data_IF_266647490815
#
_entry.id   IF_266647490815
#
_cell.length_a   1.000
_cell.length_b   1.000
_cell.length_c   1.000
_cell.angle_alpha   90.00
_cell.angle_beta   90.00
_cell.angle_gamma   90.00
#
_symmetry.space_group_name_H-M   'P 1'
#
loop_
_entity.id
_entity.type
_entity.pdbx_description
1 polymer ?
#
# COMPACT_ATOMS: atom_id res chain seq x y z
N UNK A 1 21.18 23.97 -3.85
CA UNK A 1 21.60 23.31 -2.86
C UNK A 1 21.24 21.82 -3.10
N UNK A 2 21.79 20.94 -3.28
CA UNK A 2 21.53 19.55 -3.02
C UNK A 2 20.98 19.34 -1.75
N UNK A 3 19.81 18.18 -2.03
CA UNK A 3 18.62 18.33 -1.06
C UNK A 3 18.35 16.94 -0.99
N UNK A 4 18.33 15.97 0.07
CA UNK A 4 17.64 14.83 0.25
C UNK A 4 16.49 14.88 0.15
N UNK A 5 16.12 13.32 -0.50
CA UNK A 5 15.18 13.71 -1.33
C UNK A 5 14.65 11.92 -1.25
N UNK A 6 13.52 12.24 0.28
CA UNK A 6 13.38 10.12 1.13
C UNK A 6 12.52 9.70 0.51
N UNK A 7 12.94 8.38 0.37
CA UNK A 7 11.68 6.96 -0.29
C UNK A 7 10.73 6.95 0.94
N UNK A 8 9.99 7.14 0.84
CA UNK A 8 8.52 6.85 2.04
C UNK A 8 8.66 5.70 2.18
N UNK A 9 8.20 4.99 3.83
CA UNK A 9 7.98 4.06 4.31
C UNK A 9 7.31 2.93 3.40
N UNK A 10 7.86 1.97 3.46
CA UNK A 10 6.24 0.65 2.20
C UNK A 10 5.72 0.19 3.89
N UNK A 11 4.28 0.53 3.59
CA UNK A 11 3.17 0.39 4.43
C UNK A 11 2.81 -1.25 4.76
N UNK A 12 2.82 -1.79 5.63
CA UNK A 12 2.03 -2.80 5.73
C UNK A 12 0.61 -3.03 5.17
N UNK A 13 0.24 -3.98 4.55
CA UNK A 13 -1.51 -4.41 4.14
C UNK A 13 -2.07 -3.98 4.44
N UNK A 14 -2.98 -4.12 5.97
CA UNK A 14 -3.78 -3.67 6.65
C UNK A 14 -3.84 -1.93 6.79
N UNK A 15 -2.25 -1.50 6.69
CA UNK A 15 -2.22 0.11 6.81
C UNK A 15 -2.53 0.86 5.20
N UNK A 16 -2.73 -0.13 4.12
CA UNK A 16 -3.11 0.39 3.11
C UNK A 16 -4.73 0.23 3.03
N UNK A 17 -5.20 -0.96 3.03
CA UNK A 17 -6.62 -1.07 3.68
C UNK A 17 -7.25 0.16 4.23
N UNK A 18 -6.71 0.60 5.59
CA UNK A 18 -7.17 1.72 6.23
C UNK A 18 -7.35 3.05 5.40
N UNK A 19 -5.77 3.53 4.51
CA UNK A 19 -5.67 4.92 3.78
C UNK A 19 -6.37 4.72 1.99
N UNK A 20 -6.86 3.48 1.96
CA UNK A 20 -8.02 3.74 0.69
C UNK A 20 -9.01 3.48 1.28
N UNK A 21 -9.54 3.05 2.13
CA UNK A 21 -10.80 3.11 2.94
C UNK A 21 -11.18 4.62 3.31
N UNK A 22 -10.48 5.59 3.65
CA UNK A 22 -10.10 6.56 4.30
C UNK A 22 -9.98 7.42 3.11
N UNK A 23 -9.43 7.50 2.14
CA UNK A 23 -9.35 8.39 1.05
C UNK A 23 -10.77 8.61 0.23
N UNK A 24 -11.11 6.90 -0.11
CA UNK A 24 -12.08 6.54 -0.82
C UNK A 24 -13.36 7.13 -0.37
N UNK A 25 -13.71 6.68 0.91
CA UNK A 25 -15.02 7.21 1.94
C UNK A 25 -14.85 8.83 2.36
N UNK A 26 -13.97 9.67 1.59
CA UNK A 26 -14.09 11.22 2.46
C UNK A 26 -14.49 11.66 0.96
N UNK A 27 -15.65 12.76 1.73
CA UNK A 27 -16.85 13.41 0.75
C UNK A 27 -16.48 14.77 0.67
N UNK A 28 -15.82 15.48 1.20
CA UNK A 28 -15.80 16.51 1.48
C UNK A 28 -15.19 17.44 3.13
N UNK A 29 -15.32 18.58 3.55
CA UNK A 29 -15.37 19.05 4.60
C UNK A 29 -16.47 19.93 4.90
N UNK A 30 -16.68 19.65 6.43
CA UNK A 30 -17.83 20.47 6.94
C UNK A 30 -17.47 22.23 7.02
N UNK A 31 -18.73 22.82 7.34
CA UNK A 31 -18.56 24.07 7.77
C UNK A 31 -17.22 24.51 8.80
N UNK A 32 -16.88 23.60 9.57
CA UNK A 32 -16.10 23.74 10.26
C UNK A 32 -14.92 23.58 10.23
N UNK A 33 -14.68 23.03 8.22
CA UNK A 33 -13.37 22.41 8.36
C UNK A 33 -12.74 21.20 8.47
N UNK A 34 -14.16 19.92 9.71
CA UNK A 34 -14.01 18.54 9.74
C UNK A 34 -14.28 17.69 8.59
N UNK A 35 -13.24 16.86 8.32
CA UNK A 35 -13.35 15.76 6.84
C UNK A 35 -15.08 15.06 7.14
N UNK A 36 -15.50 15.14 6.28
CA UNK A 36 -16.82 14.08 6.29
C UNK A 36 -16.10 12.77 5.29
N UNK A 37 -16.94 11.90 6.25
CA UNK A 37 -16.64 10.38 5.55
C UNK A 37 -17.85 9.71 4.95
N UNK A 38 -18.10 9.24 4.21
CA UNK A 38 -19.16 8.43 4.09
C UNK A 38 -19.07 6.84 3.36
N UNK A 39 -18.46 5.99 4.38
CA UNK A 39 -18.33 4.37 4.80
C UNK A 39 -19.14 3.36 4.05
N UNK A 40 -20.48 4.28 3.27
CA UNK A 40 -21.26 3.30 2.54
C UNK A 40 -20.70 3.28 1.04
N UNK A 41 -20.04 3.93 0.57
CA UNK A 41 -19.73 3.95 -1.14
C UNK A 41 -18.99 2.72 -1.00
N UNK A 42 -19.10 2.44 -2.20
CA UNK A 42 -18.91 0.49 -2.64
C UNK A 42 -17.01 1.07 -3.34
N UNK A 43 -16.40 0.32 -2.28
CA UNK A 43 -14.90 0.70 -2.28
C UNK A 43 -14.33 -0.41 -3.64
N UNK A 44 -13.42 0.67 -4.30
CA UNK A 44 -12.40 0.06 -5.13
C UNK A 44 -11.84 -1.41 -5.09
N UNK A 45 -12.17 -2.00 -6.42
CA UNK A 45 -11.10 -2.81 -6.90
C UNK A 45 -10.13 -2.66 -7.38
N UNK A 46 -8.74 -2.48 -6.65
CA UNK A 46 -7.19 -2.38 -7.53
C UNK A 46 -6.03 -2.72 -7.80
N UNK A 47 -5.57 -2.99 -8.64
CA UNK A 47 -4.60 -4.04 -9.07
C UNK A 47 -3.59 -3.46 -8.77
N UNK A 48 -2.41 -4.64 -8.16
CA UNK A 48 -1.73 -4.22 -7.46
C UNK A 48 -0.30 -4.97 -8.34
N UNK A 49 0.52 -4.98 -8.70
CA UNK A 49 2.19 -4.81 -9.51
C UNK A 49 2.75 -5.53 -8.09
N UNK A 50 3.49 -6.92 -8.17
CA UNK A 50 3.87 -6.88 -7.56
C UNK A 50 5.58 -6.95 -7.67
N UNK A 51 6.85 -6.72 -7.35
CA UNK A 51 8.17 -6.73 -7.67
C UNK A 51 9.23 -7.74 -6.50
N UNK A 52 9.87 -8.63 -6.78
CA UNK A 52 10.28 -8.87 -5.77
C UNK A 52 11.04 -7.92 -4.65
N UNK A 53 11.28 -8.13 -3.33
CA UNK A 53 12.01 -7.15 -2.51
C UNK A 53 13.56 -8.06 -2.22
N UNK A 54 14.16 -7.35 -2.41
CA UNK A 54 15.67 -7.38 -2.12
C UNK A 54 16.00 -7.09 -0.69
N UNK A 55 16.80 -7.92 -0.21
CA UNK A 55 17.33 -7.67 0.79
C UNK A 55 18.59 -6.87 0.84
N UNK A 56 18.66 -5.75 0.54
CA UNK A 56 19.99 -5.16 0.67
C UNK A 56 19.65 -3.20 1.98
N UNK A 57 19.87 -2.51 0.97
CA UNK A 57 20.36 -1.11 1.61
C UNK A 57 19.37 -0.04 0.28
N UNK A 58 18.27 0.72 1.25
CA UNK A 58 17.59 1.44 0.43
C UNK A 58 18.78 2.83 -0.02
N UNK A 59 18.82 3.04 -1.76
CA UNK A 59 19.42 3.78 -2.39
C UNK A 59 19.17 4.64 -3.46
N UNK A 60 19.05 5.79 -3.58
CA UNK A 60 19.10 6.89 -4.31
C UNK A 60 20.07 7.70 -5.13
N UNK A 61 19.60 7.68 -6.60
CA UNK A 61 20.56 8.65 -7.25
C UNK A 61 19.61 10.17 -7.32
N UNK A 62 19.79 11.26 -7.14
CA UNK A 62 19.05 12.32 -7.50
C UNK A 62 19.82 13.48 -8.63
N UNK A 63 19.32 13.97 -9.54
CA UNK A 63 19.99 14.65 -10.74
C UNK A 63 18.97 15.76 -10.94
N UNK A 64 19.63 17.36 -11.16
CA UNK A 64 18.95 18.14 -11.53
C UNK A 64 20.22 19.26 -12.43
N UNK A 65 19.16 20.33 -12.67
CA UNK A 65 21.00 20.87 -14.00
C UNK A 65 21.41 22.15 -12.93
N UNK A 66 20.93 22.19 -11.97
CA UNK A 66 21.47 23.15 -11.34
C UNK A 66 22.60 22.70 -9.64
N UNK A 67 22.61 21.77 -9.11
CA UNK A 67 23.22 21.02 -8.75
C UNK A 67 24.10 19.40 -9.21
N UNK A 68 23.96 18.93 -10.41
CA UNK A 68 24.37 18.23 -11.01
C UNK A 68 23.89 17.07 -10.35
N UNK A 69 24.83 15.86 -10.37
CA UNK A 69 24.55 14.49 -9.76
C UNK A 69 24.67 14.25 -8.37
N UNK A 70 24.40 13.91 -7.70
CA UNK A 70 24.62 12.92 -6.10
C UNK A 70 23.88 11.49 -5.84
N UNK A 71 24.34 10.95 -4.89
CA UNK A 71 23.85 9.72 -4.25
C UNK A 71 23.23 10.01 -2.74
N UNK A 72 22.32 9.85 -2.41
CA UNK A 72 21.78 9.46 -1.28
C UNK A 72 21.56 8.21 -0.58
N UNK A 73 21.31 7.94 0.64
CA UNK A 73 20.92 6.30 1.42
C UNK A 73 19.32 6.88 1.62
N UNK A 74 19.23 6.18 2.54
CA UNK A 74 17.89 6.15 2.81
C UNK A 74 17.58 7.52 4.01
N UNK A 75 18.75 7.98 4.35
CA UNK A 75 18.40 9.27 5.83
C UNK A 75 19.37 10.66 5.83
N UNK A 76 20.50 10.40 4.53
CA UNK A 76 21.63 11.12 4.17
C UNK A 76 21.82 11.07 2.85
N UNK A 77 22.35 12.35 1.91
CA UNK A 77 23.44 12.15 1.26
C UNK A 77 24.45 12.19 1.57
N UNK A 78 25.27 10.75 0.64
CA UNK A 78 26.57 10.42 0.77
C UNK A 78 27.35 11.20 -0.38
N UNK A 79 28.60 11.01 0.33
CA UNK A 79 30.01 10.86 -0.62
C UNK A 79 31.03 9.29 -0.31
N UNK A 80 31.73 9.28 -1.36
CA UNK A 80 32.67 8.03 -1.23
C UNK A 80 33.21 8.13 0.04
N UNK A 81 33.61 9.05 0.47
CA UNK A 81 34.23 9.65 2.15
C UNK A 81 33.16 8.89 3.24
N UNK A 82 32.20 9.10 3.00
CA UNK A 82 30.93 9.11 3.90
C UNK A 82 29.89 7.98 3.43
N UNK A 83 30.07 6.92 2.94
CA UNK A 83 29.67 6.03 2.32
C UNK A 83 30.00 4.56 2.94
N UNK A 84 29.88 3.78 3.89
CA UNK A 84 30.43 2.58 4.29
C UNK A 84 29.81 1.14 3.18
N UNK A 85 28.77 1.69 2.54
CA UNK A 85 28.26 0.12 1.23
C UNK A 85 29.05 0.34 0.07
N UNK A 86 29.95 1.34 -0.11
CA UNK A 86 30.41 1.76 -1.50
C UNK A 86 29.15 2.14 -2.40
N UNK A 87 28.18 2.31 -2.39
CA UNK A 87 27.05 3.33 -3.36
C UNK A 87 27.32 4.14 -3.88
N UNK A 88 28.00 5.15 -2.83
CA UNK A 88 28.39 6.29 -3.36
C UNK A 88 30.06 6.45 -4.35
N UNK A 89 30.40 5.66 -4.20
CA UNK A 89 31.45 5.62 -4.60
C UNK A 89 31.62 4.71 -6.46
N UNK A 90 30.47 4.04 -5.80
CA UNK A 90 29.26 3.23 -7.48
C UNK A 90 29.39 4.58 -8.56
N UNK A 91 28.48 5.26 -7.83
CA UNK A 91 27.55 6.51 -8.32
C UNK A 91 28.73 7.33 -9.21
N UNK A 92 29.72 7.56 -8.38
CA UNK A 92 30.77 8.49 -8.98
C UNK A 92 31.90 7.76 -10.42
N UNK A 93 31.92 6.44 -10.32
CA UNK A 93 32.49 5.79 -10.93
C UNK A 93 31.48 5.05 -12.24
N UNK A 94 30.36 5.47 -12.11
CA UNK A 94 29.51 5.10 -13.12
C UNK A 94 28.21 6.44 -13.44
N UNK A 95 29.05 7.69 -13.45
CA UNK A 95 28.06 8.87 -13.09
C UNK A 95 27.92 9.04 -14.95
N UNK A 96 28.47 8.38 -15.85
CA UNK A 96 27.79 8.60 -17.40
C UNK A 96 27.04 7.53 -17.43
N UNK A 97 26.91 6.31 -17.21
CA UNK A 97 25.04 5.42 -17.08
C UNK A 97 23.91 6.33 -16.53
N UNK A 98 24.28 6.94 -14.97
CA UNK A 98 22.93 7.62 -14.55
C UNK A 98 22.63 8.84 -15.29
N UNK A 99 23.76 9.62 -15.64
CA UNK A 99 23.38 10.89 -16.56
C UNK A 99 22.41 10.19 -17.77
N UNK A 100 22.68 9.02 -18.54
CA UNK A 100 22.27 8.20 -19.65
C UNK A 100 20.58 8.12 -19.06
N UNK A 101 20.55 7.68 -17.77
CA UNK A 101 19.16 7.40 -16.88
C UNK A 101 18.30 8.36 -16.93
N UNK A 102 19.23 9.39 -16.28
CA UNK A 102 18.15 10.97 -16.16
C UNK A 102 17.80 11.44 -17.41
N UNK A 103 18.62 11.03 -18.57
CA UNK A 103 17.70 11.75 -19.80
C UNK A 103 16.50 10.97 -20.20
N UNK A 104 16.97 9.56 -20.14
CA UNK A 104 15.87 9.04 -20.50
C UNK A 104 14.64 9.05 -20.26
N UNK A 105 14.77 9.46 -18.31
CA UNK A 105 13.06 9.72 -17.76
C UNK A 105 12.94 11.42 -18.49
N UNK A 106 13.80 12.41 -18.47
CA UNK A 106 13.59 13.55 -18.52
C UNK A 106 12.75 13.90 -19.96
N UNK A 107 13.28 12.69 -21.55
CA UNK A 107 12.82 12.95 -22.35
C UNK A 107 11.54 12.27 -22.30
N UNK A 108 11.46 11.02 -21.70
CA UNK A 108 10.27 10.32 -21.52
C UNK A 108 9.13 10.70 -21.11
N UNK A 109 9.10 11.28 -19.84
CA UNK A 109 7.99 12.00 -19.04
C UNK A 109 8.28 13.93 -19.05
N UNK A 110 9.00 14.13 -20.20
CA UNK A 110 8.73 15.51 -20.56
C UNK A 110 9.35 16.39 -19.29
N UNK A 111 10.61 16.31 -18.94
CA UNK A 111 11.22 16.68 -17.19
C UNK A 111 11.65 17.44 -17.81
N UNK A 112 11.44 19.14 -17.34
CA UNK A 112 13.06 20.17 -17.25
C UNK A 112 13.15 20.36 -16.12
N UNK A 113 14.90 19.66 -15.84
CA UNK A 113 15.73 19.23 -15.41
C UNK A 113 16.14 20.85 -14.38
N UNK A 114 15.29 21.70 -15.29
CA UNK A 114 16.24 23.16 -14.68
C UNK A 114 15.19 23.28 -13.42
N UNK A 115 13.93 22.94 -13.41
CA UNK A 115 12.96 23.26 -12.40
C UNK A 115 12.31 22.37 -11.59
N UNK A 116 13.51 20.88 -11.85
CA UNK A 116 13.15 19.72 -11.47
C UNK A 116 14.03 18.88 -10.90
N UNK A 117 13.65 18.23 -9.76
CA UNK A 117 14.71 17.56 -9.65
C UNK A 117 14.23 15.65 -10.02
N UNK A 118 15.09 15.06 -10.44
CA UNK A 118 15.10 13.33 -10.92
C UNK A 118 15.59 12.77 -9.73
N UNK A 119 14.80 11.92 -8.87
CA UNK A 119 15.34 10.96 -8.35
C UNK A 119 15.12 9.15 -8.56
N UNK A 120 16.41 8.90 -8.84
CA UNK A 120 16.11 6.93 -9.15
C UNK A 120 16.17 6.38 -7.75
N UNK A 121 15.34 5.65 -7.24
CA UNK A 121 15.67 5.06 -6.21
C UNK A 121 15.88 3.00 -6.70
N UNK A 122 16.59 2.96 -5.92
CA UNK A 122 17.05 1.49 -6.17
C UNK A 122 17.50 0.71 -4.90
N UNK A 123 17.58 -0.76 -4.37
CA UNK A 123 17.99 -1.35 -3.58
C UNK A 123 19.53 -1.50 -4.21
N UNK A 124 20.29 -1.09 -3.01
CA UNK A 124 22.02 -1.19 -3.08
C UNK A 124 22.15 -2.58 -2.65
N UNK A 125 22.63 -3.95 -3.25
CA UNK A 125 22.36 -5.35 -2.66
C UNK A 125 23.87 -6.00 -2.99
N UNK A 126 24.10 -7.05 -3.10
CA UNK A 126 25.17 -7.96 -3.19
C UNK A 126 26.27 -8.66 -2.04
N UNK A 127 27.05 -8.98 -2.36
CA UNK A 127 28.21 -8.99 -1.04
C UNK A 127 28.94 -8.12 -0.42
N UNK A 128 28.20 -8.25 1.03
CA UNK A 128 28.99 -7.62 2.09
C UNK A 128 28.01 -6.66 2.61
N UNK A 129 26.83 -6.55 2.08
CA UNK A 129 25.21 -5.43 2.34
C UNK A 129 24.46 -6.04 3.38
N UNK A 130 24.28 -7.60 2.59
CA UNK A 130 22.96 -8.23 3.88
C UNK A 130 23.99 -9.77 3.70
N UNK A 131 23.53 -10.32 4.57
CA UNK A 131 23.54 -12.14 4.72
C UNK A 131 22.16 -12.72 4.58
N UNK A 132 22.65 -14.05 4.48
CA UNK A 132 21.47 -15.09 4.37
C UNK A 132 20.52 -14.98 3.34
N UNK A 133 20.46 -14.64 2.57
CA UNK A 133 19.88 -14.59 1.12
C UNK A 133 20.36 -14.53 -0.04
N UNK A 134 20.22 -15.26 -1.29
CA UNK A 134 20.46 -15.74 -2.39
C UNK A 134 21.48 -14.56 -2.58
N UNK A 135 20.68 -13.26 -3.36
CA UNK A 135 21.39 -11.96 -3.70
C UNK A 135 22.32 -11.48 -2.97
N UNK A 136 22.80 -11.53 -1.88
CA UNK A 136 24.46 -11.46 -1.19
C UNK A 136 25.20 -12.04 -1.84
N UNK A 137 25.07 -13.57 -2.54
CA UNK A 137 26.15 -14.11 -3.45
C UNK A 137 26.30 -13.02 -4.93
N UNK A 138 25.96 -11.58 -5.43
CA UNK A 138 26.03 -11.36 -6.26
C UNK A 138 27.66 -10.06 -6.03
N UNK A 139 27.89 -9.95 -7.25
CA UNK A 139 28.71 -8.62 -7.24
C UNK A 139 27.78 -7.03 -7.06
N UNK A 140 28.22 -6.28 -6.07
CA UNK A 140 27.64 -4.73 -5.65
C UNK A 140 26.99 -4.62 -6.83
N UNK A 141 25.09 -4.21 -6.39
CA UNK A 141 24.60 -3.91 -7.69
C UNK A 141 23.02 -3.08 -7.26
N UNK A 142 23.11 -2.12 -8.14
CA UNK A 142 21.85 -1.41 -7.98
C UNK A 142 20.74 -2.03 -8.55
N UNK A 143 19.65 -2.14 -7.82
CA UNK A 143 18.21 -2.30 -8.82
C UNK A 143 17.04 -1.49 -8.36
N UNK A 144 16.82 -0.58 -9.54
CA UNK A 144 16.34 0.31 -9.36
C UNK A 144 14.71 -0.09 -9.20
N UNK A 145 13.63 0.32 -8.48
CA UNK A 145 12.08 -0.05 -8.43
C UNK A 145 11.55 0.98 -8.36
N UNK A 146 11.96 2.60 -8.46
CA UNK A 146 11.05 4.00 -8.54
C UNK A 146 12.15 4.57 -9.06
N UNK A 147 11.26 6.06 -9.51
CA UNK A 147 11.53 7.04 -10.21
C UNK A 147 10.75 8.38 -9.69
N UNK A 148 10.94 9.17 -8.73
CA UNK A 148 10.54 10.59 -7.98
C UNK A 148 11.04 11.56 -8.70
N UNK A 149 9.88 12.41 -9.63
CA UNK A 149 10.28 13.96 -9.74
C UNK A 149 9.59 15.27 -7.95
N UNK A 150 10.25 15.64 -8.48
CA UNK A 150 10.48 17.09 -7.15
C UNK A 150 10.44 18.28 -8.00
N UNK A 151 9.61 19.06 -8.49
CA UNK A 151 9.51 20.32 -8.52
C UNK A 151 10.26 21.33 -7.27
N UNK A 152 10.72 22.07 -8.63
CA UNK A 152 11.61 23.21 -7.34
C UNK A 152 10.42 24.15 -7.07
N UNK A 153 10.65 24.78 -5.61
CA UNK A 153 9.36 25.77 -5.98
C UNK A 153 9.81 27.42 -6.13
N UNK A 154 8.67 27.37 -7.05
CA UNK A 154 9.24 28.85 -7.40
C UNK A 154 9.08 30.56 -6.71
N UNK A 155 8.58 30.48 -5.77
CA UNK A 155 8.57 31.31 -4.32
C UNK A 155 7.85 30.02 -3.26
N UNK A 156 8.80 30.94 -2.17
CA UNK A 156 8.33 29.95 -0.29
C UNK A 156 7.06 29.54 -0.31
N UNK A 157 5.55 29.97 -1.36
CA UNK A 157 4.45 29.51 -0.80
C UNK A 157 3.85 28.23 -1.69
N UNK A 158 5.03 28.26 -2.66
CA UNK A 158 4.73 27.01 -3.55
C UNK A 158 5.37 25.55 -3.11
N UNK A 159 3.57 24.57 -2.51
CA UNK A 159 3.57 23.39 -2.12
C UNK A 159 3.32 22.26 -3.47
N UNK A 160 3.88 22.39 -4.75
CA UNK A 160 4.04 22.10 -5.84
C UNK A 160 4.40 20.21 -5.38
N UNK A 161 3.39 19.70 -5.13
CA UNK A 161 3.92 17.99 -5.00
C UNK A 161 4.87 17.28 -5.31
N UNK A 162 5.84 16.60 -4.72
CA UNK A 162 6.70 15.52 -5.67
C UNK A 162 5.60 14.28 -6.08
N UNK A 163 5.74 14.03 -7.50
CA UNK A 163 4.99 12.94 -8.27
C UNK A 163 5.70 11.31 -8.31
N UNK A 164 5.28 10.42 -8.82
CA UNK A 164 5.97 9.16 -8.74
C UNK A 164 6.01 9.19 -10.71
N UNK A 165 6.57 8.86 -11.45
CA UNK A 165 6.38 8.27 -13.15
C UNK A 165 6.88 6.89 -13.16
N UNK A 166 6.49 6.17 -14.14
CA UNK A 166 7.01 5.42 -14.65
C UNK A 166 8.12 4.90 -14.78
N UNK A 167 8.87 3.59 -13.81
CA UNK A 167 10.33 3.66 -14.35
C UNK A 167 10.62 2.08 -15.26
N UNK A 168 9.50 1.46 -15.57
CA UNK A 168 9.49 0.05 -16.16
C UNK A 168 10.51 -0.02 -17.38
N UNK A 169 11.01 1.01 -18.47
CA UNK A 169 11.68 0.99 -19.45
C UNK A 169 13.19 1.59 -19.05
N UNK A 170 13.45 1.85 -18.35
CA UNK A 170 14.93 2.37 -17.60
C UNK A 170 15.86 0.65 -17.95
N UNK A 171 16.70 1.60 -18.96
CA UNK A 171 17.60 0.50 -18.85
C UNK A 171 19.31 1.36 -18.54
N UNK A 172 20.00 0.58 -18.29
CA UNK A 172 21.46 1.11 -18.23
C UNK A 172 21.99 0.17 -19.08
N UNK A 173 23.09 1.31 -19.95
CA UNK A 173 24.30 0.83 -20.76
C UNK A 173 25.53 0.10 -20.39
N UNK A 174 25.43 0.14 -18.99
CA UNK A 174 26.13 -0.18 -17.79
C UNK A 174 26.01 -2.10 -16.78
N UNK A 175 26.43 -2.23 -16.69
CA UNK A 175 26.67 -3.70 -15.79
C UNK A 175 26.13 -3.25 -13.93
N UNK A 176 25.18 -3.89 -13.62
CA UNK A 176 25.35 -3.70 -12.26
C UNK A 176 24.03 -3.03 -11.82
N UNK A 177 23.94 -2.16 -12.77
CA UNK A 177 22.76 -1.38 -12.64
C UNK A 177 21.25 -2.01 -13.47
N UNK A 178 20.26 -2.28 -12.70
CA UNK A 178 19.24 -3.26 -12.97
C UNK A 178 18.00 -2.57 -12.85
N UNK A 179 16.97 -2.72 -13.55
CA UNK A 179 15.56 -2.91 -12.91
C UNK A 179 14.97 -4.00 -12.54
N UNK A 180 14.14 -3.96 -11.62
CA UNK A 180 13.97 -4.90 -10.72
C UNK A 180 12.40 -5.40 -11.65
N UNK A 181 11.78 -4.78 -12.45
CA UNK A 181 10.50 -5.35 -13.39
C UNK A 181 11.43 -5.80 -14.52
N UNK A 182 12.56 -5.94 -14.67
CA UNK A 182 13.23 -7.02 -15.46
C UNK A 182 13.25 -8.69 -15.48
N UNK A 183 12.82 -8.91 -13.88
CA UNK A 183 13.17 -10.27 -12.63
C UNK A 183 11.00 -10.88 -13.04
N UNK A 184 10.92 -11.77 -12.51
CA UNK A 184 9.72 -12.31 -12.53
C UNK A 184 8.90 -11.02 -11.43
N UNK A 185 7.85 -10.89 -11.94
CA UNK A 185 6.56 -9.66 -11.65
C UNK A 185 5.51 -10.70 -10.87
N UNK A 186 4.47 -9.91 -10.14
CA UNK A 186 3.67 -10.60 -9.58
C UNK A 186 2.15 -9.70 -9.92
N UNK A 187 0.91 -10.34 -10.04
CA UNK A 187 -0.10 -9.40 -10.07
C UNK A 187 -1.27 -9.89 -8.64
N UNK A 188 -1.53 -8.83 -8.53
CA UNK A 188 -3.47 -9.46 -7.68
C UNK A 188 -4.14 -8.09 -7.48
N UNK A 189 -5.62 -7.88 -7.86
CA UNK A 189 -6.62 -7.57 -7.97
C UNK A 189 -7.30 -7.83 -6.44
N UNK A 190 -7.27 -6.14 -5.54
CA UNK A 190 -7.64 -6.63 -4.56
C UNK A 190 -9.24 -5.50 -4.57
N UNK A 191 -10.40 -6.59 -3.77
CA UNK A 191 -11.32 -6.06 -3.45
C UNK A 191 -11.37 -5.26 -1.99
N UNK A 192 -11.12 -3.96 -2.05
CA UNK A 192 -11.43 -3.31 -1.02
C UNK A 192 -12.60 -3.24 0.10
N UNK A 193 -13.58 -3.85 -0.87
CA UNK A 193 -14.72 -4.06 0.03
C UNK A 193 -14.85 -5.63 1.10
N UNK A 194 -13.74 -6.51 0.69
CA UNK A 194 -12.82 -7.72 0.77
C UNK A 194 -11.72 -8.00 1.01
N UNK A 195 -10.86 -6.99 1.30
CA UNK A 195 -9.33 -7.25 1.00
C UNK A 195 -8.65 -8.29 1.69
N UNK A 196 -9.69 -8.87 2.94
CA UNK A 196 -9.05 -10.31 3.48
C UNK A 196 -8.75 -11.04 2.49
N UNK A 197 -9.73 -11.56 1.29
CA UNK A 197 -9.71 -12.25 0.40
C UNK A 197 -8.60 -12.62 -0.27
N UNK A 198 -7.79 -11.64 -0.21
CA UNK A 198 -6.61 -11.60 -1.53
C UNK A 198 -5.37 -12.15 -0.34
N UNK A 199 -5.65 -12.16 1.24
CA UNK A 199 -4.51 -12.25 2.08
C UNK A 199 -3.58 -13.61 1.34
N UNK A 200 -4.72 -15.19 1.17
CA UNK A 200 -4.00 -16.15 1.49
C UNK A 200 -2.84 -16.12 -0.22
N UNK A 201 -3.16 -15.71 -1.17
CA UNK A 201 -2.77 -15.55 -2.43
C UNK A 201 -1.58 -14.24 -2.01
N UNK A 202 -1.68 -13.91 -1.93
CA UNK A 202 -0.49 -12.89 -1.30
C UNK A 202 0.60 -13.67 -1.01
N UNK A 203 0.49 -14.18 0.36
CA UNK A 203 0.95 -14.64 0.92
C UNK A 203 1.98 -16.17 0.53
N UNK A 204 0.95 -17.13 -0.65
CA UNK A 204 1.20 -17.68 -1.65
C UNK A 204 2.53 -17.69 -2.38
N UNK A 205 2.43 -16.02 -2.99
CA UNK A 205 3.51 -15.46 -3.82
C UNK A 205 4.59 -15.23 -2.89
N UNK A 206 4.53 -14.64 -1.73
CA UNK A 206 5.46 -14.60 -0.47
C UNK A 206 6.60 -15.62 -0.73
N UNK A 207 5.71 -16.73 -0.34
CA UNK A 207 6.54 -18.16 0.50
C UNK A 207 7.18 -18.67 -1.28
N UNK A 208 6.73 -18.05 -2.11
CA UNK A 208 7.41 -18.66 -3.07
C UNK A 208 8.38 -17.69 -3.88
N UNK A 209 8.61 -16.62 -3.36
CA UNK A 209 9.90 -15.77 -3.38
C UNK A 209 10.47 -16.35 -2.57
N UNK A 210 10.78 -16.33 -0.64
CA UNK A 210 11.11 -16.69 0.13
C UNK A 210 11.70 -18.04 -0.11
N UNK A 211 11.21 -18.92 -0.24
CA UNK A 211 11.92 -20.23 -0.66
C UNK A 211 13.11 -20.21 -1.72
N UNK A 212 12.40 -19.39 -3.11
CA UNK A 212 13.66 -19.31 -3.82
C UNK A 212 13.24 -17.67 -4.74
N UNK A 213 14.02 -17.19 -4.18
CA UNK A 213 14.85 -15.99 -4.72
C UNK A 213 15.31 -16.12 -6.28
N UNK A 214 13.84 -15.27 -6.89
CA UNK A 214 13.92 -15.60 -8.32
C UNK A 214 15.20 -14.18 -9.45
N UNK A 215 15.92 -13.27 -8.44
CA UNK A 215 16.31 -12.66 -8.84
C UNK A 215 17.55 -13.15 -8.63
N UNK A 216 18.43 -13.94 -7.27
CA UNK A 216 19.52 -14.56 -7.11
C UNK A 216 19.54 -15.73 -8.04
N UNK A 217 18.65 -16.33 -8.46
CA UNK A 217 18.72 -17.57 -9.29
C UNK A 217 18.84 -17.08 -11.01
N UNK A 218 18.38 -15.85 -11.50
CA UNK A 218 19.10 -15.34 -12.58
C UNK A 218 20.32 -14.74 -12.88
N UNK A 219 20.73 -14.80 -11.49
CA UNK A 219 22.27 -14.32 -11.48
C UNK A 219 23.08 -15.57 -11.16
N UNK A 220 22.50 -17.22 -10.98
CA UNK A 220 22.78 -18.36 -11.03
C UNK A 220 23.04 -18.88 -9.63
N UNK A 221 22.41 -17.84 -8.14
CA UNK A 221 22.80 -18.42 -7.06
C UNK A 221 20.96 -18.45 -6.53
N UNK A 222 21.58 -20.33 -6.13
CA UNK A 222 20.12 -20.63 -5.51
C UNK A 222 19.99 -19.84 -3.75
N UNK A 223 18.88 -20.05 -3.09
CA UNK A 223 18.60 -19.48 -1.87
C UNK A 223 17.24 -18.53 -1.72
N UNK A 224 17.23 -18.05 -0.46
CA UNK A 224 16.36 -17.54 -0.20
C UNK A 224 15.54 -15.77 -0.16
N UNK A 225 14.76 -15.87 -0.88
CA UNK A 225 13.86 -14.18 -1.02
C UNK A 225 13.86 -13.60 0.03
N UNK A 226 13.29 -12.15 0.24
CA UNK A 226 12.52 -11.72 1.48
C UNK A 226 11.55 -11.51 1.00
N UNK A 227 10.80 -11.65 0.37
CA UNK A 227 9.07 -11.38 -0.32
C UNK A 227 9.09 -10.41 -1.53
N UNK A 228 8.07 -9.69 -1.27
CA UNK A 228 7.34 -9.05 -2.65
C UNK A 228 7.18 -7.52 -2.12
N UNK A 229 6.96 -6.57 -2.68
CA UNK A 229 6.55 -5.26 -2.83
C UNK A 229 5.41 -5.37 -3.87
N UNK A 230 4.19 -4.56 -3.59
CA UNK A 230 3.41 -4.75 -4.36
C UNK A 230 2.78 -3.30 -4.31
N UNK A 231 3.04 -2.64 -5.70
CA UNK A 231 2.61 -0.86 -5.70
C UNK A 231 1.07 -0.90 -6.97
N UNK A 232 0.39 -0.03 -6.47
CA UNK A 232 -0.27 0.29 -7.49
C UNK A 232 -0.18 2.23 -7.29
N UNK A 233 0.08 2.60 -8.75
CA UNK A 233 -0.24 4.07 -9.26
C UNK A 233 -1.54 4.73 -9.76
N UNK A 234 -1.99 5.43 -8.95
CA UNK A 234 -3.29 6.46 -9.42
C UNK A 234 -3.04 6.70 -10.61
N UNK A 235 -4.02 7.31 -11.29
CA UNK A 235 -4.28 8.35 -12.31
C UNK A 235 -4.00 9.43 -12.25
N UNK A 236 -3.61 9.86 -10.57
CA UNK A 236 -3.39 11.24 -10.31
C UNK A 236 -1.65 11.29 -9.98
N UNK A 237 -1.43 9.78 -10.13
CA UNK A 237 -0.09 9.65 -9.49
C UNK A 237 0.75 9.42 -7.95
N UNK A 238 -0.74 9.30 -7.41
CA UNK A 238 -0.44 8.86 -5.91
C UNK A 238 0.24 7.26 -6.13
N UNK A 239 1.09 6.56 -4.97
CA UNK A 239 1.49 4.87 -5.29
C UNK A 239 0.94 4.92 -3.71
N UNK A 240 0.07 3.87 -3.50
CA UNK A 240 0.03 3.05 -2.73
C UNK A 240 1.42 1.93 -3.08
N UNK A 241 1.78 1.81 -1.76
CA UNK A 241 2.82 0.64 -1.53
C UNK A 241 2.75 -0.37 -0.11
N UNK A 242 2.60 -1.57 -0.33
CA UNK A 242 2.91 -2.22 0.60
C UNK A 242 3.55 -3.68 0.51
N UNK A 243 4.72 -4.07 1.50
CA UNK A 243 5.67 -5.00 1.68
C UNK A 243 4.42 -6.38 2.12
N UNK A 244 5.13 -7.85 1.83
CA UNK A 244 5.04 -8.72 2.36
C UNK A 244 6.00 -9.78 2.52
N UNK A 245 6.75 -10.12 3.65
CA UNK A 245 7.86 -10.67 3.53
C UNK A 245 7.04 -11.78 4.63
N UNK A 246 8.30 -12.99 4.20
CA UNK A 246 7.94 -14.14 4.87
C UNK A 246 8.66 -14.81 5.98
N UNK A 247 7.90 -15.69 6.85
CA UNK A 247 8.41 -15.60 8.14
C UNK A 247 10.37 -15.87 8.45
N UNK A 248 10.95 -16.11 7.53
CA UNK A 248 12.51 -16.73 7.54
C UNK A 248 12.91 -14.73 7.80
N UNK A 249 12.31 -14.20 7.57
CA UNK A 249 12.51 -12.43 7.76
C UNK A 249 11.92 -12.02 8.50
N UNK A 250 10.73 -12.11 9.18
CA UNK A 250 9.77 -11.47 9.79
C UNK A 250 10.70 -11.47 11.42
N UNK A 251 11.24 -12.15 11.67
CA UNK A 251 12.09 -13.07 13.37
C UNK A 251 12.33 -11.93 13.60
N UNK A 252 13.34 -11.26 12.59
CA UNK A 252 14.33 -10.06 12.37
C UNK A 252 14.08 -9.05 12.83
N UNK A 253 12.45 -8.75 12.39
CA UNK A 253 11.70 -7.73 12.86
C UNK A 253 10.05 -7.55 13.36
N UNK A 254 10.09 -6.62 14.03
CA UNK A 254 8.81 -6.53 14.40
C UNK A 254 7.48 -6.40 13.67
N UNK A 255 7.45 -7.10 12.21
CA UNK A 255 6.96 -6.85 11.26
C UNK A 255 5.73 -8.19 11.52
N UNK A 256 4.10 -8.04 11.80
CA UNK A 256 3.69 -8.97 11.44
C UNK A 256 3.38 -9.58 10.48
N UNK A 257 3.86 -10.84 10.25
CA UNK A 257 3.38 -11.64 8.93
C UNK A 257 1.74 -11.57 8.83
N UNK A 258 1.30 -11.54 7.47
CA UNK A 258 -0.05 -12.11 7.39
C UNK A 258 -0.15 -13.34 7.38
N UNK A 259 -1.16 -13.58 8.11
CA UNK A 259 -1.97 -14.83 8.48
C UNK A 259 -2.85 -15.29 7.16
N UNK A 260 -2.61 -16.67 7.16
CA UNK A 260 -4.12 -17.46 6.31
C UNK A 260 -4.79 -17.29 7.00
N UNK A 261 -6.52 -17.23 5.68
CA UNK A 261 -7.87 -16.89 6.27
C UNK A 261 -8.33 -17.52 5.62
N UNK A 262 -9.66 -18.32 6.42
CA UNK A 262 -10.55 -19.32 5.93
C UNK A 262 -11.57 -18.59 4.73
N UNK A 263 -11.40 -18.60 3.37
CA UNK A 263 -11.76 -17.67 2.85
C UNK A 263 -13.29 -18.53 2.14
N UNK A 264 -13.79 -19.72 2.94
CA UNK A 264 -14.73 -20.10 2.66
C UNK A 264 -15.67 -19.94 3.54
N UNK A 265 -15.12 -19.67 5.34
CA UNK A 265 -15.48 -18.77 6.02
C UNK A 265 -15.91 -17.78 6.26
N UNK A 266 -15.20 -16.86 5.55
CA UNK A 266 -15.68 -15.26 5.12
C UNK A 266 -16.71 -14.94 4.32
N UNK A 267 -16.36 -15.66 3.33
CA UNK A 267 -17.53 -15.92 2.38
C UNK A 267 -18.54 -16.37 2.98
N UNK A 268 -18.85 -17.45 3.39
CA UNK A 268 -20.09 -17.62 4.16
C UNK A 268 -20.59 -16.70 5.39
N UNK A 269 -19.47 -16.23 6.27
CA UNK A 269 -20.02 -15.34 6.73
C UNK A 269 -20.74 -14.09 6.51
N UNK A 270 -19.91 -13.43 5.14
CA UNK A 270 -20.62 -12.43 4.41
C UNK A 270 -22.03 -12.68 3.56
N UNK A 271 -22.42 -13.94 3.52
CA UNK A 271 -23.81 -14.21 3.03
C UNK A 271 -24.88 -14.27 4.00
N UNK A 272 -24.00 -14.64 5.19
CA UNK A 272 -24.97 -14.85 6.71
C UNK A 272 -25.34 -13.64 7.19
N UNK A 273 -24.55 -12.61 6.88
CA UNK A 273 -25.00 -11.27 7.52
C UNK A 273 -26.27 -10.40 6.20
N UNK A 274 -25.47 -10.30 5.35
CA UNK A 274 -26.23 -10.22 4.24
C UNK A 274 -28.09 -10.38 4.54
N UNK A 275 -27.92 -11.80 4.71
CA UNK A 275 -29.10 -12.71 4.91
C UNK A 275 -29.97 -12.10 6.11
N UNK A 276 -29.08 -12.06 6.81
CA UNK A 276 -29.90 -12.05 8.30
C UNK A 276 -30.25 -10.46 9.07
N UNK A 277 -29.50 -9.34 7.64
CA UNK A 277 -29.58 -7.90 8.36
C UNK A 277 -30.33 -7.39 7.25
N UNK A 278 -30.97 -7.51 6.46
CA UNK A 278 -31.55 -6.65 5.41
C UNK A 278 -32.48 -5.21 6.07
N UNK A 279 -32.27 -4.70 5.12
CA UNK A 279 -32.65 -3.32 5.22
C UNK A 279 -34.10 -3.03 5.53
N UNK A 280 -34.96 -3.43 5.79
CA UNK A 280 -36.24 -3.59 6.73
C UNK A 280 -35.85 -3.78 7.80
N UNK A 281 -34.75 -4.79 8.21
CA UNK A 281 -34.56 -4.91 10.10
C UNK A 281 -34.08 -3.81 9.98
N UNK A 282 -32.98 -3.17 9.88
CA UNK A 282 -32.30 -2.07 9.90
C UNK A 282 -32.86 -0.82 9.99
N UNK A 283 -33.93 -0.59 9.31
CA UNK A 283 -34.61 0.38 9.45
C UNK A 283 -35.86 0.27 10.67
N UNK A 284 -36.61 -1.02 11.22
CA UNK A 284 -36.94 -1.37 11.72
C UNK A 284 -36.31 -0.95 13.05
N UNK A 285 -34.41 -1.45 13.12
CA UNK A 285 -34.69 -1.11 14.73
C UNK A 285 -34.15 0.51 14.52
N UNK A 286 -33.61 0.80 13.96
CA UNK A 286 -33.27 2.21 13.59
C UNK A 286 -34.79 3.06 14.24
N UNK A 287 -35.56 2.97 13.47
CA UNK A 287 -36.98 3.51 14.14
C UNK A 287 -37.41 3.08 15.42
N UNK A 288 -37.11 2.13 16.43
CA UNK A 288 -37.01 1.68 17.56
C UNK A 288 -36.05 2.17 18.36
N UNK A 289 -34.94 2.58 17.45
CA UNK A 289 -33.73 3.43 18.60
C UNK A 289 -34.22 4.92 18.62
N UNK A 290 -34.10 5.56 17.32
CA UNK A 290 -34.63 7.25 17.84
C UNK A 290 -36.04 7.62 17.14
N UNK A 291 -37.22 6.61 17.20
CA UNK A 291 -38.43 7.08 17.24
C UNK A 291 -38.51 8.07 15.84
N UNK A 292 -38.53 7.43 14.98
CA UNK A 292 -38.19 8.65 13.73
C UNK A 292 -39.32 8.83 13.39
N UNK A 293 -40.38 7.52 13.12
CA UNK A 293 -41.99 8.19 13.04
C UNK A 293 -42.67 8.62 13.65
N UNK A 294 -41.88 9.47 15.14
CA UNK A 294 -42.88 10.48 15.35
C UNK A 294 -41.85 11.30 15.92
N UNK A 295 -40.94 11.93 14.90
CA UNK A 295 -39.99 12.64 14.42
C UNK A 295 -38.67 13.24 15.10
N UNK A 296 -38.78 11.71 15.80
CA UNK A 296 -37.02 11.70 16.23
C UNK A 296 -35.87 11.88 15.09
N UNK A 297 -34.31 12.03 15.89
CA UNK A 297 -33.75 12.83 15.11
C UNK A 297 -32.53 11.58 15.13
N UNK A 298 -31.82 11.18 14.08
CA UNK A 298 -30.73 10.65 14.00
C UNK A 298 -29.19 10.83 14.54
N UNK A 299 -28.81 10.20 16.41
CA UNK A 299 -28.29 10.84 16.55
C UNK A 299 -27.11 10.01 16.94
N UNK A 300 -25.56 10.52 16.11
CA UNK A 300 -24.21 9.73 16.77
C UNK A 300 -23.44 9.11 17.26
N UNK A 301 -24.03 10.09 18.67
CA UNK A 301 -23.63 9.76 19.87
C UNK A 301 -24.49 8.42 20.70
N UNK A 302 -26.09 8.09 19.80
CA UNK A 302 -26.83 6.54 19.98
C UNK A 302 -26.29 5.64 18.85
N UNK A 303 -25.54 5.92 18.11
CA UNK A 303 -25.24 4.54 16.94
C UNK A 303 -24.71 3.26 17.67
N UNK A 304 -23.41 3.61 18.80
CA UNK A 304 -23.55 2.27 19.88
C UNK A 304 -24.74 1.34 20.29
N UNK A 305 -26.12 2.00 20.60
CA UNK A 305 -27.06 1.88 20.39
C UNK A 305 -27.89 0.97 19.99
N UNK A 306 -27.98 1.92 18.54
CA UNK A 306 -28.96 1.45 17.51
C UNK A 306 -28.17 -0.21 16.80
N UNK A 307 -26.58 -0.65 17.17
CA UNK A 307 -25.93 -1.35 16.75
C UNK A 307 -26.25 -2.73 17.66
N UNK A 308 -26.20 -2.30 19.13
CA UNK A 308 -26.41 -3.22 19.97
C UNK A 308 -28.15 -3.79 19.67
N UNK A 309 -28.90 -2.89 19.45
CA UNK A 309 -30.49 -3.46 19.38
C UNK A 309 -30.24 -4.11 18.14
N UNK A 310 -29.40 -3.76 17.19
CA UNK A 310 -29.31 -4.72 16.11
C UNK A 310 -29.06 -6.37 15.91
N UNK A 311 -28.04 -6.41 16.84
CA UNK A 311 -27.21 -7.17 16.99
C UNK A 311 -27.93 -8.36 18.14
N UNK A 312 -28.48 -7.87 19.10
CA UNK A 312 -29.16 -8.60 19.84
C UNK A 312 -30.87 -9.21 19.38
N UNK A 313 -31.31 -8.51 18.81
CA UNK A 313 -32.47 -8.91 17.44
C UNK A 313 -31.67 -10.00 16.53
N UNK A 314 -30.76 -9.67 16.14
CA UNK A 314 -30.29 -10.97 15.13
C UNK A 314 -29.89 -12.27 15.48
N UNK A 315 -29.14 -11.84 16.71
CA UNK A 315 -28.60 -13.24 17.53
C UNK A 315 -30.07 -13.73 18.20
N UNK A 316 -31.22 -13.42 18.37
CA UNK A 316 -32.27 -13.97 19.19
C UNK A 316 -33.01 -14.50 17.80
N UNK A 317 -33.45 -13.51 17.17
CA UNK A 317 -34.05 -14.50 16.47
C UNK A 317 -33.83 -15.08 14.92
N UNK A 318 -32.45 -15.00 14.35
CA UNK A 318 -31.44 -15.85 13.45
C UNK A 318 -30.87 -16.70 13.74
N UNK A 319 -31.09 -17.29 15.36
CA UNK A 319 -30.17 -18.42 15.77
C UNK A 319 -29.88 -19.46 15.04
N UNK A 320 -30.77 -20.07 14.70
CA UNK A 320 -30.94 -20.78 13.84
C UNK A 320 -30.46 -20.92 12.59
N UNK A 321 -30.70 -19.83 11.39
CA UNK A 321 -30.04 -19.60 10.58
C UNK A 321 -28.69 -19.28 10.49
N UNK A 322 -27.78 -18.86 11.49
CA UNK A 322 -26.64 -18.64 11.86
C UNK A 322 -26.08 -20.05 11.94
N UNK A 323 -26.35 -21.17 12.76
CA UNK A 323 -26.06 -22.41 13.59
C UNK A 323 -26.09 -23.38 11.86
N UNK A 324 -27.90 -23.43 10.80
CA UNK A 324 -27.39 -23.89 10.15
C UNK A 324 -26.12 -23.39 9.01
N UNK A 325 -25.83 -22.24 9.06
CA UNK A 325 -24.33 -22.16 8.11
C UNK A 325 -22.95 -22.64 9.23
N UNK A 326 -23.19 -23.10 10.27
CA UNK A 326 -22.11 -23.80 11.25
C UNK A 326 -21.08 -22.44 11.16
N UNK A 327 -21.94 -21.24 11.88
CA UNK A 327 -21.23 -20.19 12.31
C UNK A 327 -21.84 -20.01 13.95
N UNK A 328 -20.64 -19.14 14.55
CA UNK A 328 -21.21 -19.11 16.12
C UNK A 328 -21.56 -17.36 16.10
N UNK A 329 -22.37 -17.00 17.40
CA UNK A 329 -22.63 -15.74 17.34
C UNK A 329 -21.32 -14.84 17.23
N UNK A 330 -20.03 -15.23 17.48
CA UNK A 330 -18.65 -14.59 17.78
C UNK A 330 -17.90 -14.53 16.07
N UNK A 331 -18.54 -14.78 15.29
CA UNK A 331 -18.10 -15.08 13.91
C UNK A 331 -18.81 -13.91 13.12
N UNK A 332 -20.01 -13.82 13.39
CA UNK A 332 -20.91 -12.71 12.56
C UNK A 332 -20.78 -11.30 13.30
N UNK A 333 -20.60 -11.62 14.70
CA UNK A 333 -20.86 -9.75 15.36
C UNK A 333 -20.30 -8.79 15.05
N UNK A 334 -18.99 -8.72 14.56
CA UNK A 334 -17.72 -7.80 13.67
C UNK A 334 -18.79 -7.40 12.69
N UNK A 335 -19.07 -8.01 11.58
CA UNK A 335 -19.29 -7.63 10.21
C UNK A 335 -21.04 -7.32 10.43
N UNK A 336 -22.19 -7.83 11.51
CA UNK A 336 -23.23 -7.58 11.34
C UNK A 336 -23.02 -6.29 11.98
N UNK A 337 -22.33 -5.46 12.91
CA UNK A 337 -21.64 -4.58 13.49
C UNK A 337 -21.44 -3.13 12.28
N UNK A 338 -20.78 -4.10 11.39
CA UNK A 338 -20.06 -3.06 10.55
C UNK A 338 -21.19 -2.71 9.70
N UNK A 339 -21.90 -3.66 9.10
CA UNK A 339 -23.23 -3.37 8.20
C UNK A 339 -24.42 -2.68 8.53
N UNK A 340 -24.10 -2.67 10.39
CA UNK A 340 -25.26 -1.21 10.94
C UNK A 340 -24.66 -0.22 10.69
N UNK A 341 -23.11 -0.19 11.13
CA UNK A 341 -22.75 1.53 11.02
C UNK A 341 -22.76 1.92 9.72
N UNK A 342 -22.77 1.38 8.52
CA UNK A 342 -22.60 1.82 7.10
C UNK A 342 -24.27 2.47 7.03
N UNK A 343 -25.22 1.14 7.57
CA UNK A 343 -26.87 1.88 7.15
C UNK A 343 -27.02 2.86 8.32
N UNK A 344 -26.41 2.71 9.02
CA UNK A 344 -26.81 4.62 10.14
C UNK A 344 -26.20 5.42 9.37
N UNK A 345 -25.34 5.75 8.60
CA UNK A 345 -24.55 6.71 8.38
C UNK A 345 -24.99 7.20 6.65
N UNK A 346 -25.68 6.34 6.03
CA UNK A 346 -26.62 6.18 5.29
C UNK A 346 -27.76 6.76 5.83
N UNK A 347 -28.25 6.94 6.27
CA UNK A 347 -29.86 7.07 7.24
C UNK A 347 -29.55 8.42 7.62
N UNK A 348 -28.05 8.73 8.47
CA UNK A 348 -27.96 10.17 8.89
C UNK A 348 -27.53 10.96 7.83
N UNK A 349 -26.62 10.26 6.65
CA UNK A 349 -26.53 11.66 5.36
C UNK A 349 -27.71 11.61 5.05
N UNK A 350 -28.50 11.11 4.54
CA UNK A 350 -30.20 11.25 3.98
C UNK A 350 -31.37 12.55 4.71
N UNK A 351 -30.72 12.32 6.15
CA UNK A 351 -31.73 13.51 6.76
C UNK A 351 -31.14 14.61 6.93
N UNK A 352 -29.55 15.10 6.95
CA UNK A 352 -29.01 16.03 7.04
C UNK A 352 -28.91 16.47 5.10
N UNK A 353 -29.46 15.84 4.21
CA UNK A 353 -29.39 16.56 2.98
C UNK A 353 -27.98 16.48 2.34
N UNK A 354 -27.36 15.78 2.27
CA UNK A 354 -25.81 15.25 2.02
C UNK A 354 -26.09 13.83 1.08
N UNK A 355 -26.40 13.82 -0.34
CA UNK A 355 -26.99 12.69 -1.20
C UNK A 355 -25.49 12.96 -2.07
#
# INVERSE_FOLDING_TARGET
MKKHISFPSIEQFKNIIANVNRKHNFIGLDENGDAIYDPTKPKPKLKFKGTVKLHGTNFGVSYNAIDGLWAQSRENIITPEKDNSGSAFFVETHKTAFLILMGQIADTHKIDVKTNTITIYGEWAGKGIQKSVAIANIDKAMFIFGVKITPHPKHEEDKTPAYWVDSSFLRSPEDRIFNIEDYPQYEIEIDFNYPQLSQNKIIEMTIAVEDECPVGKAFGFEGIGEGIVFSHMTEDGEVYRFKSKGEKHSKASKVSTLKPVDDAKINNIIETVNKVTPDWRLEQMLDKTFDIMNGGKIEIKRMGEFIRNVVNDVLKEESDTIATAGLEPKDINAKVSERCRNYFFVKQNEEVGLK
#
